data_IF_410095647637
#
_entry.id   IF_410095647637
#
_cell.length_a   1.000
_cell.length_b   1.000
_cell.length_c   1.000
_cell.angle_alpha   90.00
_cell.angle_beta   90.00
_cell.angle_gamma   90.00
#
_symmetry.space_group_name_H-M   'P 1'
#
loop_
_entity.id
_entity.type
_entity.pdbx_description
1 polymer ?
#
# COMPACT_ATOMS: atom_id res chain seq x y z
N UNK A 1 3.48 -9.75 -67.02
CA UNK A 1 2.76 -8.58 -66.78
C UNK A 1 1.57 -8.61 -66.12
N UNK A 2 1.33 -10.29 -65.72
CA UNK A 2 0.57 -9.97 -65.03
C UNK A 2 0.98 -10.63 -63.36
N UNK A 3 2.15 -11.01 -62.54
CA UNK A 3 2.92 -11.63 -61.83
C UNK A 3 2.68 -10.25 -60.67
N UNK A 4 3.26 -9.45 -61.76
CA UNK A 4 4.06 -8.05 -61.33
C UNK A 4 2.23 -7.53 -60.13
N UNK A 5 1.21 -7.75 -60.82
CA UNK A 5 0.11 -7.05 -60.12
C UNK A 5 -0.28 -7.71 -59.11
N UNK A 6 -0.19 -9.21 -59.12
CA UNK A 6 -0.83 -10.08 -57.71
C UNK A 6 0.31 -9.81 -56.96
N UNK A 7 1.83 -9.50 -57.14
CA UNK A 7 2.43 -9.22 -56.10
C UNK A 7 2.16 -7.77 -55.48
N UNK A 8 1.75 -6.83 -56.01
CA UNK A 8 1.47 -5.38 -55.69
C UNK A 8 0.36 -5.44 -54.88
N UNK A 9 -0.82 -5.99 -55.63
CA UNK A 9 -2.07 -6.94 -54.36
C UNK A 9 -1.82 -7.31 -53.28
N UNK A 10 -1.24 -8.34 -53.00
CA UNK A 10 -0.41 -8.99 -52.07
C UNK A 10 0.28 -8.04 -50.81
N UNK A 11 1.20 -7.33 -51.87
CA UNK A 11 2.09 -6.09 -50.54
C UNK A 11 1.03 -4.87 -50.35
N UNK A 12 -0.03 -4.78 -50.76
CA UNK A 12 -1.25 -4.07 -50.49
C UNK A 12 -2.18 -4.37 -49.38
N UNK A 13 -2.33 -5.85 -49.22
CA UNK A 13 -3.28 -6.31 -48.60
C UNK A 13 -2.58 -6.82 -46.96
N UNK A 14 -1.28 -7.09 -47.44
CA UNK A 14 -0.65 -7.58 -46.55
C UNK A 14 0.01 -5.77 -45.06
N UNK A 15 -0.13 -5.04 -45.95
CA UNK A 15 0.04 -3.10 -45.27
C UNK A 15 -1.35 -2.94 -45.01
N UNK A 16 -2.43 -3.38 -45.23
CA UNK A 16 -3.62 -3.02 -45.04
C UNK A 16 -3.99 -3.85 -43.34
N UNK A 17 -3.21 -4.77 -43.76
CA UNK A 17 -4.12 -5.61 -42.32
C UNK A 17 -2.97 -5.56 -41.27
N UNK A 18 -1.88 -5.23 -41.23
CA UNK A 18 -0.98 -4.54 -40.41
C UNK A 18 -1.36 -3.29 -40.07
N UNK A 19 -1.87 -2.17 -40.83
CA UNK A 19 -2.55 -1.21 -40.36
C UNK A 19 -3.91 -0.72 -39.67
N UNK A 20 -4.60 -2.30 -39.74
CA UNK A 20 -5.90 -2.58 -39.30
C UNK A 20 -5.50 -3.18 -37.48
N UNK A 21 -4.25 -4.02 -37.72
CA UNK A 21 -4.01 -4.38 -36.09
C UNK A 21 -3.67 -4.01 -35.40
N UNK A 22 -2.96 -2.96 -36.13
CA UNK A 22 -1.81 -1.77 -35.20
C UNK A 22 -2.40 -1.17 -34.55
N UNK A 23 -3.95 -0.98 -35.09
CA UNK A 23 -4.60 0.49 -34.59
C UNK A 23 -5.51 0.12 -33.39
N UNK A 24 -4.96 -0.48 -31.95
CA UNK A 24 -5.43 -0.74 -30.80
C UNK A 24 -6.39 0.51 -30.16
N UNK A 25 -7.25 0.48 -30.20
CA UNK A 25 -8.16 1.47 -29.99
C UNK A 25 -7.31 1.93 -28.20
N UNK A 26 -7.20 2.77 -27.95
CA UNK A 26 -6.84 3.13 -26.21
C UNK A 26 -8.48 2.58 -25.79
N UNK A 27 -8.31 1.42 -24.97
CA UNK A 27 -9.56 1.34 -23.96
C UNK A 27 -9.27 2.36 -22.93
N UNK A 28 -10.42 3.28 -23.04
CA UNK A 28 -10.11 4.62 -21.70
C UNK A 28 -10.77 3.52 -20.42
N UNK A 29 -9.86 2.51 -20.22
CA UNK A 29 -10.84 2.19 -18.57
C UNK A 29 -10.35 3.43 -17.77
N UNK A 30 -12.03 3.69 -17.28
CA UNK A 30 -12.54 4.53 -16.53
C UNK A 30 -11.96 3.82 -15.43
N UNK A 31 -11.33 4.68 -14.47
CA UNK A 31 -11.00 4.50 -13.39
C UNK A 31 -11.93 4.59 -12.54
N UNK A 32 -12.46 3.33 -11.54
CA UNK A 32 -13.69 3.17 -10.99
C UNK A 32 -13.79 4.32 -10.01
N UNK A 33 -14.63 5.29 -10.03
CA UNK A 33 -14.71 6.32 -8.69
C UNK A 33 -14.76 5.92 -7.29
N UNK A 34 -13.84 5.64 -6.68
CA UNK A 34 -13.41 5.43 -5.61
C UNK A 34 -13.89 6.16 -4.30
N UNK A 35 -15.28 5.76 -4.11
CA UNK A 35 -16.04 6.21 -2.92
C UNK A 35 -15.38 6.67 -1.89
N UNK A 36 -14.64 7.30 -0.94
CA UNK A 36 -13.75 7.74 -0.29
C UNK A 36 -14.68 8.13 1.30
N UNK A 37 -14.23 7.65 2.61
CA UNK A 37 -14.69 8.03 3.86
C UNK A 37 -13.89 8.85 4.71
N UNK A 38 -14.10 9.86 5.66
CA UNK A 38 -12.75 10.35 5.51
C UNK A 38 -12.70 9.85 7.60
N UNK A 39 -11.82 9.56 8.54
CA UNK A 39 -11.60 9.47 9.60
C UNK A 39 -11.23 10.62 10.19
N UNK A 40 -11.70 11.36 11.16
CA UNK A 40 -10.96 12.48 11.78
C UNK A 40 -11.14 12.08 13.95
N UNK A 41 -9.82 12.84 14.02
CA UNK A 41 -9.75 12.45 15.25
C UNK A 41 -9.25 13.68 16.22
N UNK A 42 -10.13 14.23 16.50
CA UNK A 42 -10.05 15.98 16.56
C UNK A 42 -9.01 15.91 18.33
N UNK A 43 -9.04 14.90 19.07
CA UNK A 43 -8.06 14.67 20.09
C UNK A 43 -7.23 14.98 19.71
N UNK A 44 -6.42 13.90 19.00
CA UNK A 44 -5.01 13.83 18.40
C UNK A 44 -4.33 14.21 17.62
N UNK A 45 -5.72 15.21 17.01
CA UNK A 45 -5.52 16.09 16.30
C UNK A 45 -5.19 15.95 14.27
N UNK A 46 -5.72 14.74 13.96
CA UNK A 46 -5.39 14.21 12.55
C UNK A 46 -6.78 14.20 11.85
N UNK A 47 -6.92 13.74 10.69
CA UNK A 47 -7.47 13.54 9.73
C UNK A 47 -6.94 12.57 8.49
N UNK A 48 -7.70 11.75 8.17
CA UNK A 48 -7.31 10.50 6.66
C UNK A 48 -8.43 10.05 6.26
N UNK A 49 -8.23 10.40 4.79
CA UNK A 49 -9.18 9.44 3.94
C UNK A 49 -8.54 8.20 3.45
N UNK A 50 -10.04 7.11 3.63
CA UNK A 50 -9.54 6.05 3.46
C UNK A 50 -10.30 5.36 2.10
N UNK A 51 -10.79 4.45 1.25
CA UNK A 51 -11.78 4.00 0.55
C UNK A 51 -12.40 2.97 1.64
N UNK A 52 -13.94 3.55 1.07
CA UNK A 52 -15.23 2.54 1.58
C UNK A 52 -14.87 0.94 1.97
N UNK A 53 -13.99 0.59 0.71
CA UNK A 53 -14.37 -0.99 1.21
C UNK A 53 -12.93 -1.55 1.64
N UNK A 54 -12.36 -0.84 2.82
CA UNK A 54 -11.29 -0.92 3.52
C UNK A 54 -12.26 -0.69 4.94
N UNK A 55 -11.37 -1.69 5.86
CA UNK A 55 -12.45 -1.64 7.44
C UNK A 55 -11.93 -1.29 8.47
N UNK A 56 -12.26 -0.22 8.99
CA UNK A 56 -11.85 0.57 9.72
C UNK A 56 -12.06 0.09 11.26
N UNK A 57 -10.54 0.08 12.09
CA UNK A 57 -10.69 -0.28 13.51
C UNK A 57 -10.36 0.57 13.96
N UNK A 58 -10.99 1.90 14.96
CA UNK A 58 -10.73 2.81 15.90
C UNK A 58 -10.14 2.40 17.05
N UNK A 59 -10.26 1.28 17.58
CA UNK A 59 -10.14 0.26 19.04
C UNK A 59 -8.38 -0.14 18.70
N UNK A 60 -7.84 0.12 17.29
CA UNK A 60 -6.32 -0.12 17.26
C UNK A 60 -5.40 0.23 17.94
N UNK A 61 -4.46 -0.96 18.66
CA UNK A 61 -3.30 -0.56 19.18
C UNK A 61 -2.35 -1.57 18.68
N UNK A 62 -0.90 -0.79 18.50
CA UNK A 62 0.43 -1.87 18.29
C UNK A 62 0.78 -1.99 19.23
N UNK A 63 0.99 -3.36 19.27
CA UNK A 63 2.01 -3.96 20.17
C UNK A 63 3.68 -4.87 20.06
N UNK A 64 3.75 -4.45 18.99
CA UNK A 64 5.04 -4.93 18.39
C UNK A 64 6.41 -4.78 19.67
N UNK A 65 6.18 -3.91 20.83
CA UNK A 65 7.23 -3.75 21.49
C UNK A 65 6.81 -4.64 23.22
N UNK A 66 5.72 -5.46 22.96
CA UNK A 66 5.27 -6.25 23.69
C UNK A 66 3.67 -5.48 24.57
N UNK A 67 3.22 -6.50 25.17
CA UNK A 67 1.93 -6.01 26.21
C UNK A 67 1.75 -5.05 26.73
N UNK A 68 2.96 -4.36 27.36
CA UNK A 68 3.09 -3.74 28.09
C UNK A 68 3.47 -2.06 27.57
N UNK A 69 3.40 -1.95 26.52
CA UNK A 69 3.84 -1.00 25.23
C UNK A 69 3.22 -0.94 24.11
N UNK A 70 1.31 -0.45 24.52
CA UNK A 70 0.85 -0.35 23.19
C UNK A 70 0.78 0.91 22.82
N UNK A 71 1.20 1.21 21.16
CA UNK A 71 0.91 3.00 20.68
C UNK A 71 -0.55 2.78 20.41
N UNK A 72 -1.37 3.95 20.52
CA UNK A 72 -2.33 3.76 20.47
C UNK A 72 -3.10 4.36 18.88
N UNK A 73 -4.04 4.56 18.02
CA UNK A 73 -3.88 4.51 16.62
C UNK A 73 -5.45 4.39 15.81
N UNK A 74 -5.41 4.46 14.61
CA UNK A 74 -6.56 3.78 14.25
C UNK A 74 -5.80 3.15 13.31
N UNK A 75 -6.86 1.80 12.36
CA UNK A 75 -5.97 0.95 11.12
C UNK A 75 -7.35 0.32 10.36
N UNK A 76 -6.69 0.85 9.44
CA UNK A 76 -7.30 0.44 7.61
C UNK A 76 -7.03 -0.64 6.99
N UNK A 77 -7.97 -2.03 7.94
CA UNK A 77 -8.27 -3.47 7.08
C UNK A 77 -8.07 -3.27 5.53
N UNK A 78 -7.47 -3.78 4.78
CA UNK A 78 -7.58 -4.44 3.53
C UNK A 78 -8.88 -4.88 3.29
N UNK A 79 -9.42 -4.73 2.16
CA UNK A 79 -10.91 -5.68 1.87
C UNK A 79 -10.51 -6.83 1.84
N UNK A 80 -11.23 -7.78 1.78
CA UNK A 80 -10.97 -9.66 1.27
C UNK A 80 -11.02 -9.49 0.31
N UNK A 81 -11.65 -8.98 -1.14
CA UNK A 81 -11.13 -9.20 -2.38
C UNK A 81 -10.14 -8.78 -2.81
N UNK A 82 -9.20 -8.14 -2.05
CA UNK A 82 -8.06 -8.13 -2.64
C UNK A 82 -7.58 -9.10 -2.17
N UNK A 83 -7.48 -9.73 -0.93
CA UNK A 83 -6.70 -11.17 -0.48
C UNK A 83 -7.40 -12.68 -1.12
N UNK A 84 -8.57 -12.52 -1.46
CA UNK A 84 -9.08 -13.95 -2.11
C UNK A 84 -8.19 -13.93 -3.58
N UNK A 85 -8.09 -15.34 -3.18
CA UNK A 85 -7.62 -16.36 -4.46
C UNK A 85 -6.07 -15.82 -4.42
N UNK A 86 -5.27 -14.73 -3.75
CA UNK A 86 -4.13 -14.80 -3.93
C UNK A 86 -3.24 -15.26 -2.24
N UNK A 87 -2.12 -14.89 -2.30
CA UNK A 87 -1.27 -15.48 -1.37
C UNK A 87 -1.46 -14.45 -0.19
N UNK A 88 -2.22 -12.90 -0.11
CA UNK A 88 -1.83 -12.45 0.89
C UNK A 88 -2.62 -12.30 1.96
N UNK A 89 -2.45 -12.24 3.28
CA UNK A 89 -3.41 -12.38 4.18
C UNK A 89 -4.17 -10.81 4.71
N UNK A 90 -5.28 -11.44 5.20
CA UNK A 90 -6.65 -10.92 5.22
C UNK A 90 -6.28 -9.48 6.45
N UNK A 91 -5.42 -9.98 7.04
CA UNK A 91 -5.17 -8.96 8.35
C UNK A 91 -3.83 -8.14 7.90
N UNK A 92 -3.71 -7.73 6.75
CA UNK A 92 -2.96 -6.72 6.22
C UNK A 92 -3.96 -5.45 6.50
N UNK A 93 -3.16 -4.02 6.91
CA UNK A 93 -3.44 -3.23 6.95
C UNK A 93 -2.66 -1.96 7.09
N UNK A 94 -3.38 -0.55 6.99
CA UNK A 94 -2.37 0.49 6.67
C UNK A 94 -3.03 1.31 8.49
N UNK A 95 -2.12 1.36 9.32
CA UNK A 95 -2.34 2.17 10.48
C UNK A 95 -1.74 3.44 10.55
N UNK A 96 -2.69 4.76 11.54
CA UNK A 96 -1.97 6.11 12.03
C UNK A 96 -2.07 5.55 13.75
N UNK A 97 -0.77 5.89 13.67
CA UNK A 97 -0.16 5.65 15.18
C UNK A 97 0.35 7.25 15.53
N UNK A 98 0.03 6.99 17.03
CA UNK A 98 0.37 8.45 17.41
C UNK A 98 0.88 8.67 19.06
N UNK A 99 1.90 9.27 19.37
CA UNK A 99 2.52 9.43 20.64
C UNK A 99 2.55 10.87 21.45
N UNK A 100 2.22 11.01 22.29
CA UNK A 100 2.83 12.10 22.75
C UNK A 100 3.93 13.06 22.28
N UNK A 101 4.36 13.93 21.60
CA UNK A 101 5.79 14.50 21.47
C UNK A 101 6.10 15.02 22.69
N UNK A 102 7.12 14.42 23.36
CA UNK A 102 7.79 14.55 24.95
C UNK A 102 9.46 15.50 24.14
N UNK A 103 9.97 15.11 23.25
CA UNK A 103 11.11 15.68 22.35
C UNK A 103 10.77 15.75 20.76
N UNK A 104 11.96 15.46 20.07
CA UNK A 104 12.25 14.79 18.37
C UNK A 104 11.54 13.58 18.47
N UNK A 105 10.75 13.40 17.61
CA UNK A 105 9.99 12.25 16.68
C UNK A 105 11.34 11.06 16.59
N UNK A 106 11.36 10.21 16.87
CA UNK A 106 12.36 8.88 16.35
C UNK A 106 11.76 7.80 15.68
N UNK A 107 12.25 7.01 14.87
CA UNK A 107 12.00 6.07 14.22
C UNK A 107 12.05 5.38 14.86
N UNK A 108 12.61 4.74 16.18
CA UNK A 108 12.63 3.89 17.05
C UNK A 108 11.53 3.93 18.22
N UNK A 109 10.90 4.85 18.06
CA UNK A 109 9.21 5.46 19.27
C UNK A 109 8.63 3.98 18.60
N UNK A 110 8.56 3.43 17.13
CA UNK A 110 7.39 3.36 16.45
C UNK A 110 7.93 1.81 15.82
N UNK A 111 8.89 1.44 15.36
CA UNK A 111 9.29 0.11 15.18
C UNK A 111 10.64 -0.27 15.64
N UNK A 112 10.72 -1.52 16.01
CA UNK A 112 11.65 -2.24 16.90
C UNK A 112 13.12 -2.06 15.38
N UNK A 113 14.40 -1.40 15.74
CA UNK A 113 15.32 -1.01 15.13
C UNK A 113 16.46 -2.10 14.98
N UNK A 114 16.39 -3.21 16.38
CA UNK A 114 17.26 -4.77 16.47
C UNK A 114 16.92 -5.54 15.38
N UNK A 115 16.51 -5.24 14.43
CA UNK A 115 16.04 -6.36 13.47
C UNK A 115 16.44 -6.16 12.48
N UNK A 116 17.41 -4.61 12.42
CA UNK A 116 18.51 -4.55 10.89
C UNK A 116 17.41 -3.36 10.44
N UNK A 117 16.10 -2.39 10.90
CA UNK A 117 16.24 -1.53 10.17
C UNK A 117 16.94 -0.18 10.39
N UNK A 118 17.21 -0.41 9.06
CA UNK A 118 17.78 0.98 8.50
C UNK A 118 17.30 2.38 8.34
N UNK A 119 16.69 3.32 9.23
CA UNK A 119 16.19 4.65 9.38
C UNK A 119 16.73 5.52 7.89
N UNK A 120 15.56 6.02 7.11
CA UNK A 120 16.54 7.17 5.82
C UNK A 120 15.07 7.92 5.90
N UNK A 121 15.41 9.33 5.35
CA UNK A 121 14.78 10.67 5.16
C UNK A 121 14.04 10.66 3.82
N UNK A 122 12.54 10.80 3.23
CA UNK A 122 12.26 10.94 2.32
C UNK A 122 11.14 12.17 2.65
N UNK A 123 11.14 13.00 0.97
CA UNK A 123 10.01 13.93 0.81
C UNK A 123 8.89 13.73 -0.33
N UNK A 124 8.34 13.64 0.34
CA UNK A 124 6.44 13.30 -0.92
C UNK A 124 6.13 13.78 -0.41
N UNK A 125 5.48 14.60 -1.55
CA UNK A 125 3.80 15.92 -1.66
C UNK A 125 5.13 16.95 -0.71
N UNK A 126 5.86 17.39 -0.45
CA UNK A 126 6.52 18.06 0.27
C UNK A 126 6.21 18.25 1.77
N UNK A 127 6.19 17.00 2.12
CA UNK A 127 6.26 16.54 3.84
C UNK A 127 7.24 15.42 3.41
N UNK A 128 8.02 15.98 4.72
CA UNK A 128 8.94 15.19 5.17
C UNK A 128 9.10 13.77 6.08
N UNK A 129 9.02 12.98 5.84
CA UNK A 129 9.46 11.82 6.77
C UNK A 129 10.18 11.14 6.86
N UNK A 130 10.57 10.71 8.06
CA UNK A 130 10.96 9.44 8.60
C UNK A 130 11.18 8.02 8.21
N UNK A 131 11.90 7.37 7.98
CA UNK A 131 11.34 5.94 7.43
C UNK A 131 12.18 4.77 8.08
N UNK A 132 11.46 3.61 8.66
CA UNK A 132 11.99 2.51 8.57
C UNK A 132 11.40 1.44 8.24
N UNK A 133 11.87 0.29 7.73
CA UNK A 133 11.50 -0.83 6.97
C UNK A 133 11.79 -2.01 7.90
N UNK A 134 10.99 -3.48 8.21
CA UNK A 134 11.46 -4.57 8.54
C UNK A 134 11.00 -5.93 8.11
N UNK A 135 11.41 -6.76 7.81
CA UNK A 135 10.65 -8.20 7.71
C UNK A 135 10.76 -9.33 8.52
N UNK A 136 9.72 -10.00 8.77
CA UNK A 136 9.85 -11.45 9.48
C UNK A 136 9.20 -12.70 8.73
N UNK A 137 9.63 -13.48 9.28
CA UNK A 137 8.94 -14.67 8.88
C UNK A 137 8.64 -15.86 9.72
N UNK A 138 7.48 -16.42 9.63
CA UNK A 138 7.56 -17.51 10.88
C UNK A 138 6.08 -18.13 10.46
N UNK A 139 6.32 -19.92 10.94
CA UNK A 139 4.81 -20.80 10.31
C UNK A 139 4.51 -20.79 9.05
N UNK A 140 5.06 -20.39 8.10
CA UNK A 140 4.86 -20.47 6.85
C UNK A 140 4.36 -19.18 6.09
N UNK A 141 4.44 -18.18 6.97
CA UNK A 141 4.15 -16.49 6.13
C UNK A 141 5.52 -15.95 6.71
N UNK A 142 5.24 -14.32 5.75
CA UNK A 142 6.33 -13.25 6.20
C UNK A 142 5.25 -11.89 6.12
N UNK A 143 6.09 -11.55 7.16
CA UNK A 143 5.50 -10.32 7.16
C UNK A 143 6.30 -9.32 7.10
N UNK A 144 5.85 -7.91 6.58
CA UNK A 144 6.63 -6.79 6.23
C UNK A 144 5.93 -5.56 7.05
N UNK A 145 6.53 -4.75 7.24
CA UNK A 145 6.42 -3.56 7.92
C UNK A 145 7.21 -2.23 7.47
N UNK A 146 6.49 -1.20 7.13
CA UNK A 146 7.22 -0.33 6.54
C UNK A 146 6.59 1.24 7.61
N UNK A 147 7.43 1.88 8.30
CA UNK A 147 6.91 2.59 8.89
C UNK A 147 7.20 4.41 8.48
N UNK A 148 6.42 5.14 8.67
CA UNK A 148 6.41 6.70 7.86
C UNK A 148 6.02 7.83 9.28
N UNK A 149 7.68 8.06 9.65
CA UNK A 149 7.53 9.11 10.78
C UNK A 149 7.20 10.42 10.75
N UNK A 150 6.23 11.35 11.25
CA UNK A 150 6.38 12.65 10.91
C UNK A 150 5.75 13.29 11.87
N UNK A 151 6.07 14.51 12.19
CA UNK A 151 6.26 15.24 13.60
C UNK A 151 4.89 16.45 13.54
N UNK A 152 4.73 16.31 14.21
CA UNK A 152 3.60 17.49 14.39
C UNK A 152 3.90 18.51 15.55
N UNK A 153 2.81 19.55 16.39
CA UNK A 153 3.53 20.25 16.84
C UNK A 153 3.23 19.72 18.22
N UNK A 154 2.41 18.70 18.87
CA UNK A 154 1.95 18.29 20.20
C UNK A 154 2.14 16.83 19.92
N UNK A 155 2.18 16.21 19.16
CA UNK A 155 2.36 13.85 18.94
C UNK A 155 3.31 14.08 17.60
N UNK A 156 4.04 12.84 18.07
CA UNK A 156 4.79 12.24 16.45
C UNK A 156 4.01 11.30 15.88
N UNK A 157 3.39 11.49 15.10
CA UNK A 157 2.94 10.42 14.27
C UNK A 157 3.23 9.59 13.67
N UNK A 158 3.20 8.31 13.51
CA UNK A 158 3.21 7.10 12.53
C UNK A 158 2.45 6.44 11.72
N UNK A 159 2.60 6.49 10.07
CA UNK A 159 1.71 5.53 9.61
C UNK A 159 2.74 3.99 8.74
N UNK A 160 2.15 3.27 9.38
CA UNK A 160 2.34 1.64 9.55
C UNK A 160 2.14 1.53 8.28
N UNK A 161 2.61 0.70 7.43
CA UNK A 161 2.22 -0.64 5.98
C UNK A 161 2.85 -1.90 6.91
N UNK A 162 1.55 -2.46 6.99
CA UNK A 162 1.39 -3.95 7.67
C UNK A 162 1.00 -5.08 6.58
N UNK A 163 1.84 -5.46 6.49
CA UNK A 163 1.85 -6.50 5.03
C UNK A 163 1.87 -7.90 5.42
N UNK A 164 1.33 -8.89 5.80
CA UNK A 164 0.67 -10.13 5.87
C UNK A 164 0.60 -11.13 4.85
N UNK A 165 1.79 -12.19 4.41
CA UNK A 165 1.34 -13.37 3.46
C UNK A 165 1.76 -14.45 3.18
N UNK A 166 1.64 -15.41 2.88
CA UNK A 166 1.31 -16.84 2.90
C UNK A 166 2.52 -16.93 1.89
N UNK A 167 4.09 -17.71 1.95
CA UNK A 167 4.95 -17.91 1.51
C UNK A 167 4.53 -19.34 0.17
N UNK A 168 4.34 -18.41 -1.09
CA UNK A 168 3.49 -18.90 -1.93
C UNK A 168 3.95 -20.37 -2.33
N UNK A 169 5.05 -21.24 -2.19
CA UNK A 169 5.82 -22.22 -2.05
C UNK A 169 4.53 -23.16 -1.37
N UNK A 170 3.90 -22.83 -0.18
CA UNK A 170 3.30 -23.48 0.92
C UNK A 170 1.88 -23.78 0.37
N UNK A 171 1.48 -23.57 -0.66
CA UNK A 171 0.25 -23.87 -1.53
C UNK A 171 0.23 -24.38 -2.57
N UNK A 172 -0.98 -25.33 -2.31
CA UNK A 172 -0.87 -26.78 -4.04
C UNK A 172 -1.00 -25.47 -5.57
N UNK A 173 -0.10 -25.89 -5.86
CA UNK A 173 -0.06 -25.19 -7.62
C UNK A 173 -1.22 -24.57 -8.12
N UNK A 174 -1.18 -23.17 -8.40
CA UNK A 174 -2.32 -23.05 -9.03
C UNK A 174 -3.82 -22.73 -8.17
N UNK A 175 -3.69 -23.04 -6.93
CA UNK A 175 -5.04 -22.46 -5.58
C UNK A 175 -4.68 -21.15 -5.36
N UNK A 176 -4.29 -20.46 -5.56
CA UNK A 176 -3.57 -19.22 -5.11
C UNK A 176 -2.19 -18.96 -5.92
N UNK A 177 -2.89 -17.13 -6.24
CA UNK A 177 -1.57 -16.18 -7.29
C UNK A 177 -1.01 -15.44 -6.09
N UNK A 178 0.29 -15.37 -6.24
CA UNK A 178 0.98 -14.04 -5.80
C UNK A 178 0.34 -12.43 -6.04
N UNK A 179 0.43 -12.11 -5.03
CA UNK A 179 -1.07 -10.54 -4.60
C UNK A 179 0.00 -9.73 -5.24
N UNK A 180 -0.81 -9.04 -5.93
CA UNK A 180 -0.27 -7.80 -6.54
C UNK A 180 0.37 -6.49 -5.29
N UNK A 181 1.37 -6.45 -4.91
CA UNK A 181 2.44 -5.67 -4.18
C UNK A 181 2.25 -4.16 -4.38
N UNK A 182 2.90 -4.11 -5.71
CA UNK A 182 2.63 -2.36 -5.90
C UNK A 182 1.20 -2.03 -6.28
N UNK A 183 0.17 -2.16 -6.42
CA UNK A 183 -0.78 -2.04 -6.51
C UNK A 183 -1.22 -1.97 -5.30
N UNK A 184 -1.08 -2.69 -4.06
CA UNK A 184 -1.36 -2.74 -2.74
C UNK A 184 -0.87 -1.46 -2.23
N UNK A 185 0.79 -1.55 -2.35
CA UNK A 185 1.21 -0.16 -1.83
C UNK A 185 0.82 1.30 -2.48
N UNK A 186 0.06 1.33 -3.73
CA UNK A 186 0.54 2.32 -4.24
C UNK A 186 -1.48 2.85 -3.52
N UNK A 187 -2.16 1.65 -3.31
CA UNK A 187 -3.33 2.22 -2.35
C UNK A 187 -2.60 2.82 -0.70
N UNK A 188 -2.23 2.65 -0.50
CA UNK A 188 -1.33 2.62 1.27
C UNK A 188 -0.60 3.66 0.84
N UNK A 189 -0.25 4.18 -0.19
CA UNK A 189 0.46 5.70 -0.02
C UNK A 189 -0.42 6.67 -0.85
N UNK A 190 -1.52 6.22 -1.05
CA UNK A 190 -2.87 7.02 -1.52
C UNK A 190 -3.59 7.56 -0.09
N UNK A 191 -3.78 6.72 0.63
CA UNK A 191 -4.20 6.97 2.05
C UNK A 191 -3.37 7.75 2.81
N UNK A 192 -1.97 7.36 3.05
CA UNK A 192 -0.83 7.94 3.76
C UNK A 192 -0.90 9.48 3.55
N UNK A 193 -1.33 9.82 1.90
CA UNK A 193 -0.86 11.47 1.42
C UNK A 193 -2.15 12.16 1.76
N UNK A 194 -3.23 11.47 2.32
CA UNK A 194 -4.44 12.05 2.81
C UNK A 194 -4.29 12.86 4.15
N UNK A 195 -2.94 12.01 4.62
CA UNK A 195 -3.04 12.16 6.20
C UNK A 195 -3.04 14.05 6.56
N UNK A 196 -3.87 14.45 7.14
CA UNK A 196 -3.87 15.82 7.33
C UNK A 196 -3.57 16.07 8.95
N UNK A 197 -2.54 17.06 9.89
CA UNK A 197 -2.39 17.02 10.95
C UNK A 197 -2.84 18.65 11.25
N UNK A 198 -3.87 18.43 11.93
CA UNK A 198 -4.83 20.01 12.26
C UNK A 198 -4.31 20.77 13.62
N UNK A 199 -2.76 20.31 14.35
CA UNK A 199 -2.52 20.82 15.00
C UNK A 199 -0.50 20.90 14.60
#
# INVERSE_FOLDING_TARGET
>A
RFIGLFLLLLAVSILLYFFFTLRKTPTVTQTPIEIINTYTNSVDGFSIAYPKTFTLDSGYGYQGFGPQETIRGVSFVIPLAIATGTNLGNDSYISVEHIPKITTCTIGQFINLTQGAMPYTIIDGGISYLVASSTDAGAGNRYEETVYVREGLTHCYAIRYFIQYGAIENYPKGLVVEFDKPSLLSAFDTIRRSLVITQ
#
